data_IF_963936908483
#
_entry.id   IF_963936908483
#
_cell.length_a   1.000
_cell.length_b   1.000
_cell.length_c   1.000
_cell.angle_alpha   90.00
_cell.angle_beta   90.00
_cell.angle_gamma   90.00
#
_symmetry.space_group_name_H-M   'P 1'
#
loop_
_entity.id
_entity.type
_entity.pdbx_description
1 polymer ?
#
# COMPACT_ATOMS: atom_id res chain seq x y z
N UNK A 1 36.08 77.24 -50.77
CA UNK A 1 34.83 76.53 -51.41
C UNK A 1 35.92 75.20 -51.50
N UNK A 2 34.69 74.14 -50.64
CA UNK A 2 35.10 72.75 -50.27
C UNK A 2 35.49 72.33 -48.97
N UNK A 3 34.11 72.27 -48.02
CA UNK A 3 34.05 71.62 -47.03
C UNK A 3 34.43 70.04 -47.31
N UNK A 4 34.93 69.31 -46.15
CA UNK A 4 34.92 67.59 -46.92
C UNK A 4 34.27 66.76 -45.38
N UNK A 5 33.28 66.52 -44.87
CA UNK A 5 32.54 65.89 -43.88
C UNK A 5 33.29 64.14 -43.77
N UNK A 6 33.50 63.79 -42.84
CA UNK A 6 34.26 62.49 -42.28
C UNK A 6 33.04 61.63 -42.03
N UNK A 7 32.29 60.25 -42.00
CA UNK A 7 31.16 59.62 -41.89
C UNK A 7 31.08 58.98 -40.69
N UNK A 8 29.97 58.92 -40.02
CA UNK A 8 29.62 58.01 -38.49
C UNK A 8 29.67 56.98 -38.70
N UNK A 9 30.17 56.25 -37.70
CA UNK A 9 30.28 55.01 -36.83
C UNK A 9 28.90 54.42 -36.36
N UNK A 10 28.69 53.49 -36.98
CA UNK A 10 27.53 52.90 -36.51
C UNK A 10 27.44 52.11 -35.57
N UNK A 11 27.02 52.00 -34.37
CA UNK A 11 26.90 51.45 -32.99
C UNK A 11 25.76 50.33 -33.09
N UNK A 12 25.82 48.99 -33.53
CA UNK A 12 24.97 47.88 -33.42
C UNK A 12 24.33 47.58 -31.97
N UNK A 13 23.56 47.77 -31.38
CA UNK A 13 23.16 47.55 -30.04
C UNK A 13 22.04 45.96 -30.26
N UNK A 14 23.24 44.91 -29.94
CA UNK A 14 22.39 43.35 -29.64
C UNK A 14 21.52 43.51 -28.71
N UNK A 15 20.29 43.60 -28.96
CA UNK A 15 18.97 43.33 -27.59
C UNK A 15 19.65 41.62 -27.45
N UNK A 16 19.77 41.65 -26.34
CA UNK A 16 20.00 39.87 -25.81
C UNK A 16 18.74 39.52 -24.94
N UNK A 17 18.21 39.20 -25.71
CA UNK A 17 16.47 38.27 -25.67
C UNK A 17 16.66 36.98 -23.87
N UNK A 18 16.30 37.59 -22.64
CA UNK A 18 16.92 36.65 -21.79
C UNK A 18 15.34 35.96 -21.57
N UNK A 19 15.38 34.83 -21.93
CA UNK A 19 14.72 33.75 -21.74
C UNK A 19 14.09 33.39 -20.41
N UNK A 20 13.36 32.88 -19.80
CA UNK A 20 12.77 32.67 -18.31
C UNK A 20 12.98 31.40 -18.32
N UNK A 21 14.32 30.78 -17.77
CA UNK A 21 14.11 29.08 -17.72
C UNK A 21 13.46 28.44 -16.59
N UNK A 22 12.05 28.21 -17.31
CA UNK A 22 11.44 27.65 -16.64
C UNK A 22 11.89 26.47 -16.03
N UNK A 23 12.21 25.87 -14.99
CA UNK A 23 12.87 25.19 -14.24
C UNK A 23 11.25 24.31 -13.91
N UNK A 24 11.31 22.93 -14.60
CA UNK A 24 10.04 21.94 -14.36
C UNK A 24 10.21 21.33 -13.06
N UNK A 25 10.06 21.12 -12.06
CA UNK A 25 10.09 20.72 -11.11
C UNK A 25 9.84 19.39 -11.11
N UNK A 26 10.51 18.42 -11.68
CA UNK A 26 9.66 17.44 -11.55
C UNK A 26 10.12 16.27 -10.09
N UNK A 27 9.17 16.19 -9.57
CA UNK A 27 8.73 15.87 -7.99
C UNK A 27 9.18 14.31 -8.58
N UNK A 28 10.56 14.66 -8.12
CA UNK A 28 10.80 12.93 -7.77
C UNK A 28 10.55 12.51 -6.79
N UNK A 29 9.46 11.41 -6.53
CA UNK A 29 9.28 10.46 -5.68
C UNK A 29 10.25 9.65 -4.80
N UNK A 30 10.76 9.99 -3.54
CA UNK A 30 11.47 9.13 -3.04
C UNK A 30 11.30 8.07 -3.17
N UNK A 31 12.26 6.94 -3.12
CA UNK A 31 12.34 5.34 -3.40
C UNK A 31 11.62 5.36 -2.25
N UNK A 32 11.13 4.11 -2.63
CA UNK A 32 10.25 3.39 -1.36
C UNK A 32 11.11 2.70 -0.58
N UNK A 33 11.55 2.81 0.82
CA UNK A 33 11.77 1.79 1.84
C UNK A 33 11.12 0.91 3.08
N UNK A 34 11.00 -0.04 3.34
CA UNK A 34 10.39 -1.03 3.88
C UNK A 34 10.38 -0.58 4.99
N UNK A 35 8.96 -0.86 5.58
CA UNK A 35 9.39 -0.45 6.79
C UNK A 35 10.21 -1.23 7.80
N UNK A 36 10.72 -2.54 7.47
CA UNK A 36 12.01 -3.33 7.89
C UNK A 36 13.25 -2.14 8.11
N UNK A 37 13.38 -0.86 7.88
CA UNK A 37 14.85 -0.57 7.34
C UNK A 37 14.25 0.19 9.13
N UNK A 38 13.32 0.65 9.44
CA UNK A 38 12.76 1.50 10.65
C UNK A 38 12.91 0.77 11.63
N UNK A 39 12.82 -0.46 11.54
CA UNK A 39 12.83 -1.47 13.11
C UNK A 39 14.07 -1.63 14.14
N UNK A 40 14.49 -2.27 15.04
CA UNK A 40 15.36 -2.76 15.67
C UNK A 40 15.70 -3.74 15.36
N UNK A 41 17.44 -3.88 15.29
CA UNK A 41 18.20 -5.17 14.53
C UNK A 41 17.43 -6.32 15.36
N UNK A 42 16.61 -6.88 16.67
CA UNK A 42 16.19 -7.84 17.36
C UNK A 42 14.23 -8.10 16.62
N UNK A 43 13.55 -7.01 16.16
CA UNK A 43 12.46 -7.13 15.20
C UNK A 43 12.81 -7.53 13.97
N UNK A 44 14.39 -7.05 13.36
CA UNK A 44 14.31 -7.78 12.29
C UNK A 44 15.06 -9.35 12.01
N UNK A 45 15.99 -9.35 13.36
CA UNK A 45 15.82 -10.82 13.54
C UNK A 45 14.62 -11.82 13.52
N UNK A 46 14.15 -11.53 14.26
CA UNK A 46 12.46 -11.53 14.73
C UNK A 46 11.65 -12.27 13.15
N UNK A 47 11.87 -11.22 12.69
CA UNK A 47 11.14 -11.79 11.03
C UNK A 47 11.88 -12.51 9.90
N UNK A 48 13.33 -12.32 10.06
CA UNK A 48 13.78 -12.90 9.08
C UNK A 48 14.34 -14.29 9.68
N UNK A 49 13.18 -14.90 10.60
CA UNK A 49 13.39 -16.33 11.16
C UNK A 49 12.16 -16.59 11.19
N UNK A 50 11.70 -18.10 10.51
CA UNK A 50 10.65 -18.67 10.25
C UNK A 50 9.86 -19.10 11.74
N UNK A 51 10.75 -19.81 12.50
CA UNK A 51 10.50 -20.23 13.50
C UNK A 51 9.99 -18.99 14.68
N UNK A 52 11.28 -18.31 14.41
CA UNK A 52 10.90 -17.00 15.61
C UNK A 52 9.49 -15.66 15.37
N UNK A 53 9.22 -15.86 13.76
CA UNK A 53 8.31 -15.09 13.90
C UNK A 53 6.74 -15.30 13.88
N UNK A 54 6.41 -14.94 15.04
CA UNK A 54 4.98 -15.58 15.50
C UNK A 54 3.84 -15.17 13.78
N UNK A 55 4.16 -14.34 13.56
CA UNK A 55 2.80 -14.38 12.69
C UNK A 55 2.56 -15.64 11.36
N UNK A 56 3.86 -16.10 11.39
CA UNK A 56 3.75 -17.57 10.83
C UNK A 56 2.33 -18.33 11.06
N UNK A 57 1.94 -18.39 12.44
CA UNK A 57 0.95 -19.47 13.63
C UNK A 57 -0.38 -18.74 12.58
N UNK A 58 -0.48 -17.51 12.21
CA UNK A 58 -1.43 -16.84 11.25
C UNK A 58 -1.61 -17.44 9.21
N UNK A 59 -0.26 -17.71 8.65
CA UNK A 59 -0.21 -18.64 7.77
C UNK A 59 -0.66 -19.87 7.66
N UNK A 60 0.02 -20.84 9.13
CA UNK A 60 -0.54 -22.21 8.87
C UNK A 60 -1.99 -22.04 9.08
N UNK A 61 -2.65 -21.47 9.69
CA UNK A 61 -4.28 -21.02 10.24
C UNK A 61 -4.51 -21.24 8.69
N UNK A 62 -4.27 -20.06 8.25
CA UNK A 62 -4.58 -19.51 7.09
C UNK A 62 -5.03 -20.81 5.98
N UNK A 63 -4.17 -21.59 5.91
CA UNK A 63 -3.96 -22.74 5.32
C UNK A 63 -4.66 -23.74 5.24
N UNK A 64 -5.19 -24.10 6.67
CA UNK A 64 -6.25 -24.60 7.41
C UNK A 64 -7.33 -24.20 6.91
N UNK A 65 -7.50 -22.88 7.05
CA UNK A 65 -8.81 -22.07 6.02
C UNK A 65 -8.85 -22.47 4.52
N UNK A 66 -8.23 -22.38 3.95
CA UNK A 66 -7.95 -22.37 2.68
C UNK A 66 -8.12 -24.23 2.40
N UNK A 67 -7.68 -25.14 2.69
CA UNK A 67 -8.15 -26.45 3.01
C UNK A 67 -9.58 -26.60 3.21
N UNK A 68 -9.89 -25.96 4.37
CA UNK A 68 -11.38 -25.98 4.45
C UNK A 68 -12.60 -25.35 3.47
N UNK A 69 -13.77 -26.03 3.55
CA UNK A 69 -15.13 -26.32 2.85
C UNK A 69 -16.20 -25.67 4.03
N UNK A 70 -17.21 -25.09 3.87
CA UNK A 70 -18.38 -24.97 4.77
C UNK A 70 -18.99 -26.24 4.35
N UNK A 71 -19.88 -26.44 5.23
CA UNK A 71 -21.07 -27.39 5.16
C UNK A 71 -21.96 -27.25 4.04
N UNK A 72 -22.33 -28.19 3.24
CA UNK A 72 -23.10 -27.77 2.09
C UNK A 72 -22.15 -27.01 1.33
N UNK A 73 -21.12 -26.92 1.22
CA UNK A 73 -20.54 -26.05 -0.12
C UNK A 73 -20.02 -27.45 -0.70
N UNK A 74 -19.81 -27.13 -2.15
CA UNK A 74 -19.49 -28.08 -3.40
C UNK A 74 -18.02 -28.09 -3.22
N UNK A 75 -17.01 -27.21 -2.96
CA UNK A 75 -15.73 -27.10 -3.13
C UNK A 75 -14.87 -26.56 -1.96
N UNK A 76 -13.46 -26.72 -1.14
CA UNK A 76 -12.36 -25.33 -0.49
C UNK A 76 -11.63 -25.02 -1.82
N UNK A 77 -10.97 -24.39 -1.29
CA UNK A 77 -10.16 -23.36 -2.20
C UNK A 77 -9.18 -24.54 -2.90
N UNK A 78 -8.36 -25.65 -1.90
CA UNK A 78 -7.51 -26.51 -2.72
C UNK A 78 -8.12 -26.65 -4.16
N UNK A 79 -9.26 -27.18 -4.43
CA UNK A 79 -9.67 -27.98 -5.68
C UNK A 79 -9.81 -26.81 -7.07
N UNK A 80 -8.88 -26.09 -7.25
CA UNK A 80 -8.74 -25.15 -7.95
C UNK A 80 -7.45 -25.03 -7.78
N UNK A 81 -6.58 -24.40 -6.45
CA UNK A 81 -5.62 -23.81 -6.04
C UNK A 81 -4.35 -25.32 -5.96
N UNK A 82 -4.43 -25.82 -5.90
CA UNK A 82 -3.74 -26.79 -5.17
C UNK A 82 -3.52 -26.90 -3.60
N UNK A 83 -3.28 -28.21 -2.88
CA UNK A 83 -3.25 -28.13 -1.64
C UNK A 83 -2.76 -27.09 -0.90
N UNK A 84 -1.41 -26.21 -1.14
CA UNK A 84 -0.89 -25.57 -0.47
C UNK A 84 -0.87 -24.35 -1.45
N UNK A 85 -1.78 -24.00 -2.11
CA UNK A 85 -1.79 -22.76 -3.08
C UNK A 85 -0.92 -22.71 -4.30
N UNK A 86 -0.13 -23.82 -4.50
CA UNK A 86 0.61 -23.55 -5.34
C UNK A 86 0.43 -23.30 -7.22
N UNK A 87 -0.43 -22.91 -7.33
CA UNK A 87 -1.26 -23.04 -8.87
C UNK A 87 -2.02 -21.54 -8.96
N UNK A 88 -1.67 -20.92 -7.53
CA UNK A 88 -1.64 -19.19 -7.58
C UNK A 88 -0.44 -18.70 -8.02
N UNK A 89 -1.07 -17.23 -9.05
CA UNK A 89 -0.38 -16.26 -9.74
C UNK A 89 0.34 -15.60 -8.64
N UNK A 90 1.65 -16.01 -8.09
CA UNK A 90 2.22 -14.96 -6.85
C UNK A 90 2.78 -13.65 -7.49
N UNK A 91 2.53 -13.51 -8.41
CA UNK A 91 2.86 -12.21 -9.06
C UNK A 91 1.49 -11.63 -9.64
N UNK A 92 0.25 -12.17 -9.65
CA UNK A 92 -0.53 -11.69 -9.51
C UNK A 92 -1.43 -11.14 -8.13
N UNK A 93 -0.92 -11.76 -6.87
CA UNK A 93 -0.51 -11.93 -5.89
C UNK A 93 -0.19 -10.68 -4.93
N UNK A 94 0.99 -10.10 -5.95
CA UNK A 94 1.77 -9.19 -5.46
C UNK A 94 1.24 -8.14 -6.28
N UNK A 95 0.55 -8.24 -6.87
CA UNK A 95 -0.55 -6.72 -7.43
C UNK A 95 -1.45 -6.71 -6.69
N UNK A 96 -1.93 -6.93 -6.15
CA UNK A 96 -3.10 -6.79 -5.26
C UNK A 96 -3.26 -5.18 -4.48
N UNK A 97 -4.05 -4.17 -3.93
CA UNK A 97 -5.00 -4.12 -4.91
C UNK A 97 -5.38 -4.38 -6.28
N UNK A 98 -6.42 -4.65 -6.65
CA UNK A 98 -6.64 -4.51 -8.44
C UNK A 98 -7.57 -3.03 -8.79
N UNK A 99 -7.46 -2.71 -10.10
CA UNK A 99 -8.46 -1.97 -10.30
C UNK A 99 -9.43 -2.15 -10.87
N UNK A 100 -10.79 -2.46 -10.72
CA UNK A 100 -12.07 -2.64 -11.76
C UNK A 100 -12.85 -1.64 -12.47
N UNK A 101 -12.24 -1.76 -13.84
CA UNK A 101 -13.29 -0.14 -14.68
C UNK A 101 -14.77 -0.43 -14.82
N UNK A 102 -15.52 -1.72 -14.20
CA UNK A 102 -16.86 -2.09 -14.18
C UNK A 102 -17.42 -1.15 -12.89
N UNK A 103 -16.53 -1.34 -11.84
CA UNK A 103 -17.72 -1.18 -10.39
C UNK A 103 -17.86 0.49 -10.21
N UNK A 104 -19.15 0.02 -10.10
CA UNK A 104 -19.91 1.54 -10.03
C UNK A 104 -19.64 2.63 -8.96
N UNK A 105 -19.16 2.06 -7.96
CA UNK A 105 -18.74 2.71 -6.94
C UNK A 105 -16.89 2.63 -6.32
N UNK A 106 -16.56 3.29 -5.68
CA UNK A 106 -15.16 3.12 -6.10
C UNK A 106 -14.38 1.98 -4.95
N UNK A 107 -15.18 1.53 -3.59
CA UNK A 107 -15.29 0.80 -2.92
C UNK A 107 -15.60 -0.80 -3.78
N UNK A 108 -15.87 -0.75 -5.01
CA UNK A 108 -16.44 -1.52 -6.62
C UNK A 108 -15.41 -1.40 -7.04
N UNK A 109 -14.56 -0.72 -7.91
CA UNK A 109 -13.54 -0.42 -8.51
C UNK A 109 -12.38 -0.71 -7.41
N UNK A 110 -12.20 -1.05 -6.65
CA UNK A 110 -10.89 -1.32 -6.20
C UNK A 110 -11.32 -2.19 -5.56
N UNK A 111 -10.83 -3.70 -5.88
CA UNK A 111 -10.83 -4.97 -5.17
C UNK A 111 -9.57 -5.60 -4.82
N UNK A 112 -9.41 -5.77 -2.75
CA UNK A 112 -8.81 -5.89 -1.78
C UNK A 112 -8.47 -7.89 -2.64
N UNK A 113 -7.46 -7.91 -1.69
CA UNK A 113 -7.02 -9.38 -1.68
C UNK A 113 -8.25 -10.42 -0.47
N UNK A 114 -8.71 -9.50 0.10
CA UNK A 114 -9.99 -9.96 0.71
C UNK A 114 -11.59 -10.28 -0.13
N UNK A 115 -11.58 -9.18 -0.55
CA UNK A 115 -12.49 -9.00 -1.57
C UNK A 115 -12.01 -10.49 -2.52
N UNK A 116 -11.22 -10.29 -3.12
CA UNK A 116 -10.89 -11.64 -4.41
C UNK A 116 -11.25 -13.34 -3.54
N UNK A 117 -10.49 -13.03 -2.27
CA UNK A 117 -10.64 -14.50 -1.74
C UNK A 117 -12.45 -14.39 -1.68
N UNK A 118 -13.02 -13.51 -0.73
CA UNK A 118 -14.67 -13.74 -0.50
C UNK A 118 -15.59 -13.92 -1.74
N UNK A 119 -15.06 -13.37 -3.27
CA UNK A 119 -15.21 -14.44 -4.25
C UNK A 119 -14.92 -15.19 -4.56
N UNK A 120 -13.86 -15.43 -4.24
CA UNK A 120 -13.70 -17.23 -4.72
C UNK A 120 -14.63 -18.12 -3.91
N UNK A 121 -14.61 -17.85 -2.49
CA UNK A 121 -15.56 -18.79 -1.51
C UNK A 121 -16.72 -18.32 -1.98
N UNK A 122 -17.65 -17.45 -1.90
CA UNK A 122 -18.81 -17.28 -2.70
C UNK A 122 -19.59 -18.11 -4.19
N UNK A 123 -18.38 -18.06 -4.59
CA UNK A 123 -18.73 -18.75 -5.89
C UNK A 123 -18.51 -20.48 -5.67
N UNK A 124 -17.69 -20.91 -4.89
CA UNK A 124 -17.52 -22.11 -4.39
C UNK A 124 -18.23 -22.77 -3.08
N UNK A 125 -19.52 -21.70 -3.01
CA UNK A 125 -20.73 -22.03 -2.44
C UNK A 125 -20.45 -21.92 -0.93
N UNK A 126 -19.07 -21.46 -0.35
CA UNK A 126 -18.84 -21.16 1.08
C UNK A 126 -19.61 -19.72 1.48
N UNK A 127 -19.87 -19.44 3.13
CA UNK A 127 -19.91 -18.21 3.28
C UNK A 127 -18.75 -17.65 3.20
N UNK A 128 -19.14 -16.23 2.72
CA UNK A 128 -18.77 -14.79 2.63
C UNK A 128 -18.26 -14.62 4.67
N UNK A 129 -17.13 -14.25 4.39
CA UNK A 129 -16.45 -14.25 6.01
C UNK A 129 -16.75 -12.44 5.78
N UNK A 130 -16.52 -11.93 7.48
CA UNK A 130 -16.92 -10.35 7.06
C UNK A 130 -15.47 -9.30 6.98
N UNK A 131 -15.71 -8.76 6.40
CA UNK A 131 -13.99 -8.18 6.13
C UNK A 131 -13.38 -7.89 7.48
N UNK A 132 -11.88 -7.68 7.42
CA UNK A 132 -11.33 -7.65 8.61
C UNK A 132 -11.61 -8.66 9.85
N UNK A 133 -12.05 -9.98 9.38
CA UNK A 133 -12.75 -10.86 10.88
C UNK A 133 -11.22 -11.55 10.75
N UNK A 134 -11.11 -11.98 12.29
CA UNK A 134 -9.50 -12.98 12.07
C UNK A 134 -9.49 -13.77 11.27
N UNK A 135 -10.23 -15.02 10.63
CA UNK A 135 -10.15 -15.80 10.05
C UNK A 135 -10.03 -15.28 8.49
N UNK A 136 -10.56 -14.00 8.17
CA UNK A 136 -10.50 -13.19 6.78
C UNK A 136 -8.90 -12.95 6.62
N UNK A 137 -8.25 -12.12 7.64
CA UNK A 137 -7.11 -11.74 7.75
C UNK A 137 -6.08 -13.08 7.70
N UNK A 138 -6.22 -13.86 8.60
CA UNK A 138 -5.58 -15.35 8.61
C UNK A 138 -5.80 -15.68 7.35
N UNK A 139 -6.59 -16.19 6.59
CA UNK A 139 -6.44 -16.58 4.93
C UNK A 139 -6.06 -15.45 3.81
N UNK A 140 -6.44 -14.32 4.16
CA UNK A 140 -5.54 -13.24 3.60
C UNK A 140 -4.28 -13.23 3.69
N UNK A 141 -3.21 -13.78 4.95
CA UNK A 141 -1.93 -13.33 5.55
C UNK A 141 -1.20 -14.98 4.50
N UNK A 142 -2.14 -16.05 4.87
CA UNK A 142 -1.58 -17.30 4.07
C UNK A 142 -1.29 -17.21 2.57
N UNK A 143 -2.45 -16.27 1.80
CA UNK A 143 -2.32 -15.89 0.37
C UNK A 143 -1.83 -15.16 -0.16
N UNK A 144 -1.31 -14.03 0.77
CA UNK A 144 -0.20 -13.15 0.54
C UNK A 144 1.47 -13.23 0.88
N UNK A 145 1.22 -14.66 1.27
CA UNK A 145 2.65 -14.77 1.88
C UNK A 145 3.33 -15.96 0.95
N UNK A 146 2.52 -16.89 0.05
CA UNK A 146 2.48 -17.14 -1.04
C UNK A 146 3.29 -16.55 -2.27
N UNK A 147 3.53 -15.33 -1.95
CA UNK A 147 3.66 -13.79 -2.89
C UNK A 147 5.05 -13.52 -2.36
N UNK A 148 5.56 -14.01 -0.88
CA UNK A 148 6.54 -13.44 -0.59
C UNK A 148 8.17 -13.18 -1.15
N UNK A 149 8.63 -12.63 -1.17
CA UNK A 149 10.03 -12.02 -2.42
C UNK A 149 9.33 -11.28 -3.57
N UNK A 150 8.31 -11.73 -4.03
CA UNK A 150 7.43 -10.56 -5.55
C UNK A 150 7.67 -9.51 -5.11
N UNK A 151 7.71 -9.03 -6.56
CA UNK A 151 8.06 -7.29 -5.93
C UNK A 151 6.43 -7.01 -6.26
N UNK A 152 5.94 -6.37 -5.61
CA UNK A 152 4.96 -5.20 -5.33
C UNK A 152 4.32 -4.92 -6.79
N UNK A 153 3.31 -4.60 -7.24
CA UNK A 153 3.30 -4.19 -8.70
C UNK A 153 1.72 -3.63 -9.03
N UNK A 154 0.88 -2.61 -7.81
CA UNK A 154 -0.30 -2.34 -8.10
C UNK A 154 -0.32 -1.31 -9.59
N UNK A 155 -1.22 -1.53 -10.13
CA UNK A 155 -1.20 -0.44 -11.81
C UNK A 155 -1.25 0.69 -11.24
N UNK A 156 -0.43 1.65 -11.70
CA UNK A 156 -0.58 3.56 -11.48
C UNK A 156 -0.58 3.98 -12.90
N UNK A 157 -1.04 3.48 -13.90
CA UNK A 157 -1.44 4.21 -15.60
C UNK A 157 -2.26 5.04 -15.10
N UNK A 158 -2.57 5.78 -16.35
CA UNK A 158 -3.66 6.53 -16.84
C UNK A 158 -4.82 6.58 -16.51
N UNK A 159 -5.47 5.03 -16.86
CA UNK A 159 -6.51 4.09 -15.92
C UNK A 159 -7.05 4.72 -14.78
N UNK A 160 -5.92 5.01 -14.09
CA UNK A 160 -6.06 4.73 -12.42
C UNK A 160 -5.73 6.16 -11.91
N UNK A 161 -5.35 6.81 -12.29
CA UNK A 161 -4.71 8.34 -12.15
C UNK A 161 -5.98 9.13 -11.60
N UNK A 162 -6.83 9.05 -11.60
CA UNK A 162 -8.00 9.50 -10.67
C UNK A 162 -8.32 9.23 -9.73
N UNK A 163 -7.72 7.44 -9.79
CA UNK A 163 -8.12 6.89 -8.17
C UNK A 163 -6.97 6.96 -7.31
N UNK A 164 -5.48 7.31 -8.01
CA UNK A 164 -4.35 7.50 -7.07
C UNK A 164 -4.29 9.06 -6.79
N UNK A 165 -5.11 10.34 -7.64
CA UNK A 165 -5.62 11.48 -7.16
C UNK A 165 -6.51 11.90 -5.64
N UNK A 166 -7.52 10.86 -6.11
CA UNK A 166 -8.34 10.57 -4.60
C UNK A 166 -7.62 10.22 -3.80
N UNK A 167 -6.87 8.60 -3.57
CA UNK A 167 -6.32 8.31 -2.44
C UNK A 167 -5.07 9.13 -1.91
N UNK A 168 -4.26 10.13 -2.83
CA UNK A 168 -3.56 10.79 -2.55
C UNK A 168 -4.19 11.90 -1.63
N UNK A 169 -5.22 12.36 -2.19
CA UNK A 169 -5.73 13.96 -1.36
C UNK A 169 -5.93 13.11 0.15
N UNK A 170 -6.45 12.24 0.18
CA UNK A 170 -7.00 11.34 1.68
C UNK A 170 -5.76 11.52 2.43
N UNK A 171 -4.67 10.90 1.93
CA UNK A 171 -3.08 10.63 2.33
C UNK A 171 -2.69 11.81 3.24
N UNK A 172 -3.01 12.81 2.27
CA UNK A 172 -2.88 14.80 2.57
C UNK A 172 -3.57 15.03 3.90
N UNK A 173 -4.89 14.42 3.56
CA UNK A 173 -6.31 15.53 4.72
C UNK A 173 -5.72 15.08 5.69
N UNK A 174 -5.88 16.72 6.96
CA UNK A 174 -5.46 16.14 8.27
C UNK A 174 -6.82 15.60 8.84
N UNK A 175 -7.03 15.42 10.02
CA UNK A 175 -7.88 13.73 10.81
C UNK A 175 -7.93 14.43 12.26
N UNK A 176 -9.07 14.31 12.81
CA UNK A 176 -8.82 14.56 14.54
C UNK A 176 -8.20 15.52 14.86
N UNK A 177 -8.52 15.28 16.32
CA UNK A 177 -8.32 16.55 17.31
C UNK A 177 -6.74 16.92 17.34
N UNK A 178 -5.98 16.09 16.74
CA UNK A 178 -4.34 15.74 16.54
C UNK A 178 -3.96 16.93 15.23
N UNK A 179 -5.08 17.01 14.46
CA UNK A 179 -4.89 17.88 13.09
C UNK A 179 -3.88 17.83 12.32
N UNK A 180 -3.34 16.28 12.38
CA UNK A 180 -2.70 15.46 11.27
C UNK A 180 -3.08 14.55 10.38
N UNK A 181 -2.38 14.12 9.58
CA UNK A 181 -2.22 13.10 8.26
C UNK A 181 -1.55 12.11 8.04
N UNK A 182 -1.39 10.95 7.22
CA UNK A 182 -0.72 10.29 7.10
C UNK A 182 0.80 11.02 6.22
N UNK A 183 0.53 11.83 5.68
CA UNK A 183 1.82 12.87 4.49
C UNK A 183 2.64 13.09 5.77
N UNK A 184 2.16 14.10 6.90
CA UNK A 184 2.79 14.65 7.89
C UNK A 184 3.98 13.51 9.06
N UNK A 185 3.57 12.49 9.43
CA UNK A 185 4.35 11.44 9.69
C UNK A 185 5.09 10.38 8.71
N UNK A 186 4.39 10.13 7.82
CA UNK A 186 5.34 9.00 6.80
C UNK A 186 5.64 9.73 5.57
N UNK A 187 5.31 10.88 5.42
CA UNK A 187 6.53 11.95 4.39
C UNK A 187 7.57 12.58 5.18
N UNK A 188 7.13 13.58 6.06
CA UNK A 188 7.90 14.95 5.92
C UNK A 188 8.54 14.19 7.40
N UNK A 189 8.24 13.27 8.41
CA UNK A 189 9.21 12.98 9.52
C UNK A 189 9.55 11.44 9.43
N UNK A 190 9.76 11.27 8.24
CA UNK A 190 10.18 9.65 8.01
C UNK A 190 11.89 9.77 8.99
N UNK A 191 12.43 9.29 9.48
CA UNK A 191 13.48 8.48 10.43
C UNK A 191 12.99 8.96 11.96
N UNK A 192 12.32 10.25 11.47
CA UNK A 192 12.03 10.81 13.41
C UNK A 192 11.75 9.54 14.05
N UNK A 193 11.98 10.10 15.30
CA UNK A 193 11.24 9.07 16.29
C UNK A 193 9.97 9.92 16.96
N UNK A 194 8.69 8.98 16.98
CA UNK A 194 7.94 9.09 17.80
C UNK A 194 7.92 8.30 19.26
N UNK A 195 8.63 8.64 20.39
CA UNK A 195 8.35 8.27 21.43
C UNK A 195 9.68 6.96 21.22
N UNK A 196 9.02 5.99 21.75
CA UNK A 196 10.05 4.47 21.39
C UNK A 196 10.46 3.90 19.96
N UNK A 197 8.98 4.74 18.57
CA UNK A 197 9.40 4.54 17.84
C UNK A 197 9.53 5.28 16.24
N UNK A 198 10.52 4.59 15.50
CA UNK A 198 10.99 4.89 14.53
C UNK A 198 9.85 5.44 13.22
N UNK A 199 9.60 6.59 12.63
CA UNK A 199 8.92 6.82 12.00
C UNK A 199 8.56 6.11 10.44
N UNK A 200 8.36 5.43 9.88
CA UNK A 200 8.90 4.51 8.91
C UNK A 200 7.75 5.35 7.29
N UNK A 201 7.89 5.18 6.18
CA UNK A 201 7.02 5.89 5.11
C UNK A 201 6.17 5.38 5.19
N UNK A 202 5.50 4.32 6.17
CA UNK A 202 4.13 4.29 5.67
C UNK A 202 3.16 3.10 4.57
N UNK A 203 4.76 2.43 4.60
CA UNK A 203 4.87 1.36 3.51
C UNK A 203 3.50 0.16 3.31
N UNK A 204 2.71 -0.74 2.89
CA UNK A 204 1.74 -1.25 2.70
C UNK A 204 2.79 -3.23 2.30
N UNK A 205 3.77 -3.15 1.77
CA UNK A 205 4.48 -4.32 1.33
C UNK A 205 4.43 -5.32 2.24
N UNK A 206 4.58 -5.03 3.75
CA UNK A 206 4.58 -6.17 4.63
C UNK A 206 3.62 -7.04 5.29
N UNK A 207 2.27 -6.27 4.88
CA UNK A 207 0.24 -6.63 5.41
C UNK A 207 0.16 -7.80 4.50
N UNK A 208 -0.93 -8.64 5.42
CA UNK A 208 -1.11 -8.40 6.67
C UNK A 208 0.05 -8.63 8.19
N UNK A 209 0.10 -7.97 8.94
CA UNK A 209 1.57 -7.77 9.89
C UNK A 209 1.28 -8.40 11.07
N UNK A 210 2.13 -8.89 11.62
CA UNK A 210 1.96 -9.19 12.98
C UNK A 210 2.48 -7.97 13.70
N UNK A 211 1.44 -7.86 14.64
CA UNK A 211 1.63 -6.65 15.54
C UNK A 211 2.57 -6.55 16.79
N UNK A 212 3.37 -6.65 17.48
CA UNK A 212 4.20 -7.31 18.88
C UNK A 212 3.30 -6.31 19.91
N UNK A 213 2.69 -5.22 19.56
CA UNK A 213 1.95 -4.53 20.37
C UNK A 213 0.75 -5.40 21.12
N UNK A 214 -0.30 -6.19 19.99
CA UNK A 214 -1.23 -6.55 20.33
C UNK A 214 -0.94 -7.95 20.50
N UNK A 215 -0.30 -8.89 19.40
CA UNK A 215 -0.25 -10.30 19.53
C UNK A 215 -1.05 -10.18 18.45
N UNK A 216 -1.31 -9.49 17.77
CA UNK A 216 -2.28 -9.94 16.47
C UNK A 216 -1.63 -9.66 15.02
N UNK A 217 -2.31 -10.54 13.94
CA UNK A 217 -2.26 -10.57 12.74
C UNK A 217 -2.88 -9.31 12.16
N UNK A 218 -2.44 -8.23 11.74
CA UNK A 218 -3.58 -6.84 11.43
C UNK A 218 -3.08 -6.77 10.18
N UNK A 219 -4.50 -6.40 9.30
CA UNK A 219 -4.54 -6.51 8.03
C UNK A 219 -4.25 -4.62 7.82
N UNK A 220 -4.07 -4.11 6.81
CA UNK A 220 -3.52 -2.87 6.31
C UNK A 220 -4.75 -1.76 6.83
N UNK A 221 -5.91 -2.38 6.25
CA UNK A 221 -7.62 -1.80 6.40
C UNK A 221 -7.65 -1.22 7.69
N UNK A 222 -7.35 -2.17 9.00
CA UNK A 222 -7.14 -2.11 10.19
C UNK A 222 -6.37 -1.11 10.63
N UNK A 223 -5.02 -1.41 10.21
CA UNK A 223 -3.83 -0.27 10.76
C UNK A 223 -4.17 1.08 10.53
N UNK A 224 -5.39 1.22 8.90
CA UNK A 224 -5.67 2.63 8.49
C UNK A 224 -6.91 3.19 9.80
N UNK A 225 -7.70 2.43 10.40
CA UNK A 225 -8.48 2.57 11.51
C UNK A 225 -7.77 2.84 12.70
N UNK A 226 -6.79 1.95 12.86
CA UNK A 226 -5.84 2.37 13.94
C UNK A 226 -5.49 3.88 13.83
N UNK A 227 -4.44 3.95 13.09
CA UNK A 227 -4.45 5.38 12.91
C UNK A 227 -5.28 6.44 12.15
N UNK A 228 -6.37 6.33 12.27
CA UNK A 228 -6.84 7.07 12.52
C UNK A 228 -7.80 7.80 14.38
N UNK A 229 -7.47 6.43 14.69
CA UNK A 229 -8.30 6.71 16.32
C UNK A 229 -6.95 7.27 16.87
N UNK A 230 -5.63 6.51 16.67
CA UNK A 230 -4.44 7.74 17.25
C UNK A 230 -4.38 9.10 17.00
N UNK A 231 -4.79 9.24 15.70
CA UNK A 231 -5.26 10.59 15.28
C UNK A 231 -6.36 11.33 15.91
N UNK A 232 -7.27 10.89 16.72
CA UNK A 232 -8.37 11.25 17.42
C UNK A 232 -9.31 11.81 16.60
N UNK A 233 -9.18 11.12 15.22
CA UNK A 233 -10.60 10.82 14.73
C UNK A 233 -11.45 10.04 14.83
N UNK A 234 -12.67 9.84 14.05
CA UNK A 234 -13.64 8.68 13.39
C UNK A 234 -13.11 8.23 12.56
N UNK A 235 -12.76 6.64 12.46
CA UNK A 235 -12.72 6.03 11.72
C UNK A 235 -13.31 5.24 10.74
N UNK A 236 -12.93 5.42 9.26
CA UNK A 236 -13.83 5.18 8.24
C UNK A 236 -13.86 3.74 8.27
N UNK A 237 -15.09 3.36 7.83
CA UNK A 237 -15.93 2.17 7.62
C UNK A 237 -15.13 1.40 6.76
N UNK A 238 -15.24 -0.31 7.15
CA UNK A 238 -14.70 -1.21 6.85
C UNK A 238 -15.37 -1.17 5.39
N UNK A 239 -14.93 -1.53 4.44
CA UNK A 239 -14.91 -1.35 2.82
C UNK A 239 -15.17 -0.13 2.57
N UNK A 240 -15.54 0.96 3.12
CA UNK A 240 -15.96 2.77 2.69
C UNK A 240 -14.80 2.50 1.07
N UNK A 241 -15.16 3.97 0.42
CA UNK A 241 -14.76 4.37 -0.55
C UNK A 241 -13.24 5.11 0.31
N UNK A 242 -13.43 5.52 0.80
CA UNK A 242 -12.06 6.21 2.15
C UNK A 242 -10.68 4.99 2.05
N UNK A 243 -11.52 3.83 3.06
CA UNK A 243 -10.06 2.93 2.99
C UNK A 243 -9.94 2.07 1.77
N UNK A 244 -10.53 2.17 0.96
CA UNK A 244 -10.81 1.17 -0.48
C UNK A 244 -9.51 2.20 -0.95
N UNK A 245 -9.64 3.90 -1.31
CA UNK A 245 -8.63 4.59 -1.87
C UNK A 245 -7.67 4.65 -1.05
N UNK A 246 -7.47 4.80 0.23
CA UNK A 246 -5.95 4.46 1.31
C UNK A 246 -5.39 3.28 0.77
N UNK A 247 -6.04 2.49 0.87
CA UNK A 247 -5.65 1.04 0.74
C UNK A 247 -4.77 0.68 -0.69
N UNK A 248 -5.54 1.45 -2.01
CA UNK A 248 -4.66 1.95 -3.39
C UNK A 248 -3.57 2.61 -3.18
N UNK A 249 -3.59 3.80 -2.72
CA UNK A 249 -2.89 4.29 -2.22
C UNK A 249 -1.16 4.26 -2.10
N UNK A 250 -1.76 3.90 -0.93
CA UNK A 250 -0.41 3.36 0.37
C UNK A 250 0.25 1.90 -0.60
N UNK A 251 -0.22 1.17 -1.01
CA UNK A 251 0.00 0.03 -2.23
C UNK A 251 0.61 0.46 -3.11
N UNK A 252 -0.01 1.51 -3.06
CA UNK A 252 0.94 2.00 -4.82
C UNK A 252 2.21 2.51 -4.73
N UNK A 253 2.62 2.72 -3.04
CA UNK A 253 3.34 3.87 -2.75
C UNK A 253 4.58 2.95 -2.77
N UNK A 254 4.63 1.64 -2.21
CA UNK A 254 5.29 0.27 -2.21
C UNK A 254 6.13 -0.13 -3.34
N UNK A 255 5.45 -0.19 -4.80
CA UNK A 255 5.57 -0.57 -5.43
C UNK A 255 7.13 -1.04 -5.91
N UNK A 256 7.52 -1.59 -6.21
CA UNK A 256 9.34 -2.17 -6.43
C UNK A 256 9.87 -2.85 -5.22
N UNK A 257 9.19 -2.88 -4.21
CA UNK A 257 9.28 -3.58 -2.78
C UNK A 257 8.93 -4.97 -3.06
N UNK A 258 9.87 -5.87 -2.35
CA UNK A 258 9.49 -7.23 -2.03
C UNK A 258 8.33 -7.45 -1.34
N UNK A 259 7.32 -8.08 -1.38
CA UNK A 259 6.45 -8.45 -0.30
C UNK A 259 7.03 -9.59 0.67
N UNK A 260 6.58 -8.71 2.13
CA UNK A 260 7.11 -9.37 3.08
C UNK A 260 5.93 -10.03 4.27
N UNK A 261 5.14 -10.40 3.60
CA UNK A 261 4.03 -10.65 4.46
C UNK A 261 4.16 -11.99 4.87
N UNK A 262 3.91 -12.24 6.37
CA UNK A 262 3.21 -11.44 7.42
C UNK A 262 5.04 -10.85 8.06
N UNK A 263 4.86 -9.72 7.68
CA UNK A 263 6.01 -9.05 8.29
C UNK A 263 6.10 -8.58 9.93
N UNK A 264 7.09 -8.34 10.59
CA UNK A 264 6.90 -7.95 11.93
C UNK A 264 6.71 -6.41 12.61
N UNK A 265 6.19 -5.95 13.45
CA UNK A 265 5.95 -4.76 13.41
C UNK A 265 5.39 -4.43 14.85
N UNK A 266 6.00 -3.02 15.48
CA UNK A 266 5.50 -2.61 16.53
C UNK A 266 4.24 -1.82 16.02
#
# INVERSE_FOLDING_TARGET
>A
MKYSIKPAIKTGRKLLCLLPLFFLATTVRAEPVSGYAFITPETRAMQDDDFANPGLLAVDRGLELFQQKDKGSTKSCVSCHGDDGEKLDRKAIAAYPKFNAAGKQISQQIISLQDQINTCRVRNGNTRLATNSHDLVTLETFVRSLARGEKQKVETGKAVASILAKGEKLYKTRYGLIDMSCNHCHNLYTGKMIRGQKISQGQGNGFPVYRLDTGEITSLQQRIQQCMNLLRAEPFPTDSDEIKLLEYYIMSRGNGLPIETPAVRY
#
